data_IF_787939277757
#
_entry.id   IF_787939277757
#
_cell.length_a   1.000
_cell.length_b   1.000
_cell.length_c   1.000
_cell.angle_alpha   90.00
_cell.angle_beta   90.00
_cell.angle_gamma   90.00
#
_symmetry.space_group_name_H-M   'P 1'
#
loop_
_entity.id
_entity.type
_entity.pdbx_description
1 polymer ?
#
# COMPACT_ATOMS: atom_id res chain seq x y z
N UNK A 1 -11.28 -39.76 -6.07
CA UNK A 1 -11.16 -38.42 -5.42
C UNK A 1 -10.94 -37.05 -6.35
N UNK A 2 -12.04 -36.12 -6.13
CA UNK A 2 -11.96 -35.20 -7.03
C UNK A 2 -11.26 -33.99 -5.84
N UNK A 3 -11.01 -33.05 -7.43
CA UNK A 3 -10.14 -32.27 -6.96
C UNK A 3 -10.43 -30.44 -6.92
N UNK A 4 -9.73 -29.57 -6.65
CA UNK A 4 -10.42 -28.25 -6.80
C UNK A 4 -10.50 -28.15 -8.18
N UNK A 5 -11.57 -26.92 -8.46
CA UNK A 5 -11.34 -26.87 -10.04
C UNK A 5 -12.06 -28.03 -10.86
N UNK A 6 -12.49 -29.39 -10.20
CA UNK A 6 -12.76 -30.41 -10.90
C UNK A 6 -13.98 -30.59 -11.91
N UNK A 7 -14.36 -30.29 -13.23
CA UNK A 7 -15.97 -30.64 -13.37
C UNK A 7 -16.63 -31.59 -13.08
N UNK A 8 -17.62 -31.97 -12.73
CA UNK A 8 -18.40 -32.95 -13.07
C UNK A 8 -19.57 -32.88 -13.61
N UNK A 9 -19.69 -33.70 -14.80
CA UNK A 9 -20.63 -33.79 -15.02
C UNK A 9 -21.99 -35.09 -14.72
N UNK A 10 -23.16 -34.97 -14.19
CA UNK A 10 -24.01 -35.84 -13.86
C UNK A 10 -24.90 -36.31 -15.32
N UNK A 11 -24.44 -37.21 -15.78
CA UNK A 11 -25.86 -37.20 -17.11
C UNK A 11 -27.18 -38.54 -16.40
N UNK A 12 -28.51 -38.45 -15.82
CA UNK A 12 -29.42 -38.67 -16.22
C UNK A 12 -29.91 -39.26 -16.77
N UNK A 13 -29.95 -40.05 -17.22
CA UNK A 13 -31.32 -40.79 -18.06
C UNK A 13 -32.23 -42.03 -17.22
N UNK A 14 -33.67 -41.84 -17.49
CA UNK A 14 -34.48 -42.55 -17.02
C UNK A 14 -35.01 -43.91 -18.27
N UNK A 15 -35.19 -44.99 -18.06
CA UNK A 15 -35.34 -45.95 -18.42
C UNK A 15 -37.41 -46.19 -17.96
N UNK A 16 -38.24 -46.59 -18.74
CA UNK A 16 -39.08 -46.93 -18.25
C UNK A 16 -38.90 -48.48 -18.31
N UNK A 17 -40.58 -49.26 -17.93
CA UNK A 17 -40.56 -50.54 -17.44
C UNK A 17 -40.72 -51.14 -19.27
N UNK A 18 -41.27 -50.70 -19.99
CA UNK A 18 -41.32 -50.75 -21.64
C UNK A 18 -39.89 -50.35 -22.21
N UNK A 19 -39.02 -50.21 -21.49
CA UNK A 19 -38.13 -49.78 -22.60
C UNK A 19 -37.41 -48.66 -23.17
N UNK A 20 -38.70 -47.95 -22.87
CA UNK A 20 -38.08 -46.38 -23.91
C UNK A 20 -37.69 -45.83 -22.44
N UNK A 21 -36.43 -44.94 -23.00
CA UNK A 21 -35.36 -44.46 -21.87
C UNK A 21 -35.63 -42.74 -22.45
N UNK A 22 -35.75 -41.85 -21.65
CA UNK A 22 -35.79 -40.12 -21.37
C UNK A 22 -34.52 -39.60 -22.34
N UNK A 23 -34.95 -38.40 -22.75
CA UNK A 23 -33.46 -37.32 -23.32
C UNK A 23 -32.64 -37.47 -21.94
N UNK A 24 -31.59 -37.45 -22.30
CA UNK A 24 -30.47 -37.00 -21.26
C UNK A 24 -30.23 -35.91 -20.71
N UNK A 25 -30.59 -35.80 -19.26
CA UNK A 25 -30.46 -34.47 -18.96
C UNK A 25 -29.04 -34.20 -18.14
N UNK A 26 -28.26 -33.57 -18.05
CA UNK A 26 -27.52 -32.93 -18.07
C UNK A 26 -27.20 -32.03 -16.77
N UNK A 27 -26.32 -32.11 -15.49
CA UNK A 27 -25.95 -31.14 -15.19
C UNK A 27 -24.76 -31.06 -14.58
N UNK A 28 -23.72 -30.15 -14.53
CA UNK A 28 -22.38 -29.76 -14.44
C UNK A 28 -22.46 -28.89 -13.29
N UNK A 29 -21.44 -29.26 -12.65
CA UNK A 29 -21.01 -29.51 -11.09
C UNK A 29 -19.27 -28.76 -11.25
N UNK A 30 -19.01 -27.30 -10.94
CA UNK A 30 -17.67 -27.25 -10.73
C UNK A 30 -17.44 -27.36 -9.27
N UNK A 31 -16.45 -28.31 -8.98
CA UNK A 31 -15.97 -28.70 -7.17
C UNK A 31 -15.13 -26.89 -7.24
N UNK A 32 -15.46 -26.08 -6.35
CA UNK A 32 -15.15 -25.34 -5.74
C UNK A 32 -13.18 -25.43 -5.49
N UNK A 33 -13.08 -24.08 -5.32
CA UNK A 33 -11.63 -24.09 -4.82
C UNK A 33 -11.34 -24.22 -3.41
N UNK A 34 -10.51 -24.92 -2.83
CA UNK A 34 -10.07 -25.63 -1.51
C UNK A 34 -10.03 -24.15 -0.72
N UNK A 35 -10.57 -23.63 0.44
CA UNK A 35 -10.48 -22.16 0.70
C UNK A 35 -11.50 -21.40 0.53
N UNK A 36 -12.12 -21.55 -0.69
CA UNK A 36 -13.32 -20.72 -0.50
C UNK A 36 -14.58 -21.17 0.15
N UNK A 37 -14.73 -20.38 1.40
CA UNK A 37 -15.49 -20.94 2.07
C UNK A 37 -16.76 -20.17 1.45
N UNK A 38 -17.14 -18.90 0.95
CA UNK A 38 -18.37 -18.35 0.54
C UNK A 38 -19.19 -19.30 -0.31
N UNK A 39 -18.30 -19.53 -1.58
CA UNK A 39 -18.78 -20.21 -2.69
C UNK A 39 -19.00 -19.18 -4.04
N UNK A 40 -17.99 -18.15 -3.61
CA UNK A 40 -18.20 -17.02 -4.62
C UNK A 40 -17.07 -17.46 -6.27
N UNK A 41 -16.36 -18.47 -6.32
CA UNK A 41 -15.20 -19.06 -6.97
C UNK A 41 -13.49 -17.84 -7.21
N UNK A 42 -13.46 -17.68 -5.85
CA UNK A 42 -12.60 -16.59 -5.38
C UNK A 42 -11.73 -17.20 -4.49
N UNK A 43 -10.93 -16.94 -3.77
CA UNK A 43 -9.78 -17.04 -2.58
C UNK A 43 -9.73 -15.67 -2.17
N UNK A 44 -10.57 -14.73 -1.80
CA UNK A 44 -10.57 -13.38 -1.05
C UNK A 44 -10.75 -13.44 0.14
N UNK A 45 -10.61 -11.95 0.43
CA UNK A 45 -10.51 -11.38 2.19
C UNK A 45 -11.93 -12.54 2.86
N UNK A 46 -12.60 -12.32 2.58
CA UNK A 46 -14.07 -13.21 3.02
C UNK A 46 -13.76 -14.20 3.28
N UNK A 47 -12.66 -15.23 2.85
CA UNK A 47 -12.27 -16.45 2.78
C UNK A 47 -11.13 -16.16 3.96
N UNK A 48 -10.80 -15.65 4.10
CA UNK A 48 -9.04 -15.50 4.77
C UNK A 48 -9.96 -15.12 6.30
N UNK A 49 -11.16 -14.24 6.30
CA UNK A 49 -11.84 -13.43 7.48
C UNK A 49 -12.72 -15.08 8.20
N UNK A 50 -12.81 -15.86 7.09
CA UNK A 50 -13.77 -17.14 7.52
C UNK A 50 -12.60 -17.96 8.33
N UNK A 51 -11.50 -18.27 7.59
CA UNK A 51 -10.66 -19.58 8.26
C UNK A 51 -10.26 -18.83 9.55
N UNK A 52 -9.95 -17.48 9.49
CA UNK A 52 -8.88 -16.57 10.58
C UNK A 52 -10.10 -16.72 11.88
N UNK A 53 -11.13 -16.56 11.35
CA UNK A 53 -12.42 -16.86 12.58
C UNK A 53 -12.48 -18.07 13.20
N UNK A 54 -12.53 -19.28 12.33
CA UNK A 54 -12.51 -20.42 12.79
C UNK A 54 -11.08 -20.76 13.31
N UNK A 55 -9.77 -19.98 13.56
CA UNK A 55 -9.23 -20.08 14.03
C UNK A 55 -8.74 -19.83 15.76
N UNK A 56 -10.11 -18.68 15.64
CA UNK A 56 -10.17 -17.89 16.93
C UNK A 56 -11.03 -18.58 18.15
N UNK A 57 -12.10 -18.91 16.83
CA UNK A 57 -13.32 -20.30 18.02
C UNK A 57 -12.83 -21.20 17.84
N UNK A 58 -11.99 -21.68 18.95
CA UNK A 58 -11.55 -23.32 19.73
C UNK A 58 -11.49 -23.83 18.68
N UNK A 59 -10.73 -23.57 17.55
CA UNK A 59 -9.95 -24.59 16.62
C UNK A 59 -11.39 -25.05 15.77
N UNK A 60 -12.40 -24.74 14.90
CA UNK A 60 -13.83 -25.34 14.11
C UNK A 60 -13.22 -26.14 13.37
N UNK A 61 -12.79 -27.19 13.48
CA UNK A 61 -12.48 -28.05 12.73
C UNK A 61 -13.35 -28.43 10.88
N UNK A 62 -14.52 -27.09 10.80
CA UNK A 62 -14.95 -27.21 10.09
C UNK A 62 -14.70 -26.30 9.01
N UNK A 63 -13.48 -25.52 9.46
CA UNK A 63 -12.77 -25.16 7.93
C UNK A 63 -11.17 -25.58 8.43
N UNK A 64 -11.24 -26.87 8.64
CA UNK A 64 -9.92 -27.94 8.13
C UNK A 64 -9.81 -28.03 6.35
N UNK A 65 -8.53 -27.70 5.95
CA UNK A 65 -8.03 -28.03 5.02
C UNK A 65 -7.28 -29.10 4.55
N UNK A 66 -6.86 -29.62 5.60
CA UNK A 66 -5.42 -30.39 5.77
C UNK A 66 -5.70 -31.41 6.76
N UNK A 67 -4.00 -32.48 6.56
CA UNK A 67 -3.41 -32.17 5.42
C UNK A 67 -3.72 -32.28 4.20
N UNK A 68 -2.96 -32.15 3.08
CA UNK A 68 -3.16 -31.78 1.32
C UNK A 68 -1.85 -32.82 1.01
N UNK A 69 -2.61 -33.74 -0.18
CA UNK A 69 -1.51 -33.79 -1.10
C UNK A 69 -1.72 -33.16 -2.59
N UNK A 70 -0.86 -33.41 -3.38
CA UNK A 70 -0.81 -32.60 -4.95
C UNK A 70 -0.08 -31.10 -4.63
N UNK A 71 -0.96 -30.34 -5.56
CA UNK A 71 -0.29 -28.85 -5.70
C UNK A 71 -1.28 -28.02 -6.35
N UNK A 72 -1.48 -26.88 -6.07
CA UNK A 72 -2.52 -25.85 -6.33
C UNK A 72 -2.91 -25.66 -7.82
N UNK A 73 -3.92 -25.79 -7.77
CA UNK A 73 -4.99 -25.60 -7.45
C UNK A 73 -5.87 -27.18 -7.38
N UNK A 74 -5.28 -28.09 -7.26
CA UNK A 74 -5.54 -30.09 -7.55
C UNK A 74 -5.30 -30.22 -6.27
N UNK A 75 -5.43 -29.70 -5.32
CA UNK A 75 -4.97 -30.46 -3.79
C UNK A 75 -6.04 -31.65 -3.82
N UNK A 76 -5.87 -32.53 -2.60
CA UNK A 76 -6.15 -33.41 -2.54
C UNK A 76 -6.28 -33.32 -0.88
N UNK A 77 -7.97 -32.78 -0.48
CA UNK A 77 -7.78 -33.08 1.41
C UNK A 77 -7.40 -34.16 1.53
N UNK A 78 -7.29 -34.38 3.15
CA UNK A 78 -7.14 -35.61 3.92
C UNK A 78 -7.11 -35.18 5.19
N UNK A 79 -8.28 -34.47 6.05
CA UNK A 79 -8.75 -34.03 6.98
C UNK A 79 -8.16 -34.42 7.90
N UNK A 80 -7.61 -34.18 8.53
CA UNK A 80 -7.38 -35.72 10.12
C UNK A 80 -7.68 -34.78 11.38
N UNK A 81 -8.64 -34.32 11.60
CA UNK A 81 -9.77 -33.33 12.97
C UNK A 81 -8.94 -32.44 13.27
N UNK A 82 -8.17 -31.82 13.07
CA UNK A 82 -7.39 -31.21 13.85
C UNK A 82 -6.96 -29.69 13.38
N UNK A 83 -7.29 -28.89 13.64
CA UNK A 83 -7.26 -27.75 12.79
C UNK A 83 -5.75 -26.76 13.47
N UNK A 84 -5.32 -26.83 12.36
CA UNK A 84 -3.10 -26.24 12.78
C UNK A 84 -3.05 -25.51 12.35
N UNK A 85 -1.49 -25.54 11.73
CA UNK A 85 -0.99 -24.52 11.07
C UNK A 85 -0.60 -25.00 9.51
N UNK A 86 -1.30 -26.12 9.41
CA UNK A 86 -1.03 -27.23 7.92
C UNK A 86 -1.96 -26.76 7.14
N UNK A 87 -3.16 -26.61 7.71
CA UNK A 87 -4.69 -25.93 7.31
C UNK A 87 -4.06 -24.02 6.51
N UNK A 88 -3.31 -23.64 8.02
CA UNK A 88 -2.98 -21.94 7.27
C UNK A 88 -2.09 -22.45 6.42
N UNK A 89 -0.94 -23.10 5.80
CA UNK A 89 -0.01 -23.59 5.06
C UNK A 89 -0.95 -23.77 3.89
N UNK A 90 -2.22 -24.67 3.89
CA UNK A 90 -3.03 -24.73 2.75
C UNK A 90 -3.77 -23.85 2.29
N UNK A 91 -4.29 -22.81 3.07
CA UNK A 91 -4.97 -21.80 2.89
C UNK A 91 -4.04 -20.64 1.86
N UNK A 92 -2.86 -20.47 2.39
CA UNK A 92 -1.90 -19.63 1.68
C UNK A 92 -1.36 -20.00 0.38
N UNK A 93 -1.19 -21.27 0.03
CA UNK A 93 -0.84 -21.83 -0.74
C UNK A 93 -1.85 -21.91 -1.91
N UNK A 94 -3.26 -21.92 -1.61
CA UNK A 94 -4.21 -21.83 -2.65
C UNK A 94 -4.48 -20.40 -2.81
N UNK A 95 -4.54 -19.42 -2.03
CA UNK A 95 -4.56 -17.86 -2.21
C UNK A 95 -3.41 -17.38 -3.23
N UNK A 96 -2.07 -17.79 -2.79
CA UNK A 96 -1.29 -17.51 -3.64
C UNK A 96 -1.38 -17.65 -5.02
N UNK A 97 -2.05 -19.21 -5.45
CA UNK A 97 -1.83 -19.58 -6.96
C UNK A 97 -3.49 -19.16 -7.10
N UNK A 98 -4.06 -18.64 -6.53
CA UNK A 98 -5.45 -17.54 -6.90
C UNK A 98 -4.93 -16.85 -7.64
N UNK A 99 -4.05 -15.76 -6.67
CA UNK A 99 -3.60 -14.40 -7.08
C UNK A 99 -3.01 -14.63 -8.10
N UNK A 100 -1.60 -15.72 -8.79
CA UNK A 100 -1.12 -15.54 -9.38
C UNK A 100 -1.86 -15.96 -10.85
N UNK A 101 -3.05 -16.29 -10.85
CA UNK A 101 -3.50 -17.26 -12.01
C UNK A 101 -4.65 -16.46 -12.11
N UNK A 102 -4.86 -15.48 -11.52
CA UNK A 102 -6.55 -14.35 -11.39
C UNK A 102 -5.88 -13.30 -12.10
N UNK A 103 -4.89 -12.97 -13.06
CA UNK A 103 -4.50 -12.04 -13.97
C UNK A 103 -5.76 -11.13 -14.18
N UNK A 104 -5.78 -9.90 -14.10
CA UNK A 104 -6.55 -8.84 -14.19
C UNK A 104 -7.58 -8.54 -13.65
N UNK A 105 -7.98 -9.41 -12.26
CA UNK A 105 -8.63 -8.65 -11.30
C UNK A 105 -8.14 -8.06 -10.20
N UNK A 106 -7.09 -7.58 -10.08
CA UNK A 106 -6.25 -6.88 -9.05
C UNK A 106 -6.35 -5.38 -9.70
N UNK A 107 -6.96 -5.33 -10.98
CA UNK A 107 -7.13 -3.66 -11.28
C UNK A 107 -8.08 -3.12 -9.82
N UNK A 108 -8.10 -1.90 -9.93
CA UNK A 108 -8.45 -1.16 -8.53
C UNK A 108 -10.18 -1.53 -9.06
N UNK A 109 -10.60 -2.51 -8.25
CA UNK A 109 -12.02 -2.33 -8.51
C UNK A 109 -12.44 -1.12 -7.79
N UNK A 110 -13.59 -0.41 -8.79
CA UNK A 110 -13.99 1.02 -8.60
C UNK A 110 -15.39 -0.09 -7.60
N UNK A 111 -14.76 0.24 -5.76
CA UNK A 111 -15.62 -0.09 -5.12
C UNK A 111 -16.83 0.94 -4.31
N UNK A 112 -17.92 0.39 -4.20
CA UNK A 112 -18.81 1.31 -3.96
C UNK A 112 -18.45 2.83 -2.09
N UNK A 113 -18.64 3.33 -1.80
CA UNK A 113 -18.17 3.66 -1.12
C UNK A 113 -19.04 3.67 -0.05
N UNK A 114 -18.62 3.03 1.22
CA UNK A 114 -19.71 2.63 2.00
C UNK A 114 -18.72 2.94 3.82
N UNK A 115 -20.24 3.70 4.51
CA UNK A 115 -19.45 3.58 5.78
C UNK A 115 -18.40 4.26 6.08
N UNK A 116 -17.23 3.37 6.48
CA UNK A 116 -16.26 4.04 7.17
C UNK A 116 -15.00 4.31 5.91
N UNK A 117 -14.57 4.83 6.52
CA UNK A 117 -13.22 5.63 5.58
C UNK A 117 -11.66 5.40 5.71
N UNK A 118 -10.78 4.57 5.44
CA UNK A 118 -9.57 5.03 5.05
C UNK A 118 -8.87 5.93 5.58
N UNK A 119 -7.91 6.32 6.63
CA UNK A 119 -7.05 6.20 7.23
C UNK A 119 -5.57 6.40 6.65
N UNK A 120 -5.13 7.44 5.96
CA UNK A 120 -3.43 7.25 5.29
C UNK A 120 -2.59 8.20 5.73
N UNK A 121 -1.48 7.83 6.17
CA UNK A 121 -0.38 8.95 7.31
C UNK A 121 0.44 8.75 6.22
N UNK A 122 1.34 9.74 6.31
CA UNK A 122 2.48 9.52 5.22
C UNK A 122 3.85 9.64 6.09
N UNK A 123 4.98 9.35 5.83
CA UNK A 123 6.27 9.88 6.37
C UNK A 123 6.96 9.59 4.95
N UNK A 124 7.85 10.43 4.76
CA UNK A 124 9.33 10.21 3.76
C UNK A 124 9.64 8.65 3.19
N UNK A 125 9.76 7.56 3.72
CA UNK A 125 9.87 6.73 3.37
C UNK A 125 8.84 5.29 3.36
N UNK A 126 7.69 6.11 4.08
CA UNK A 126 6.65 4.96 4.45
C UNK A 126 5.26 5.73 4.10
N UNK A 127 4.18 4.95 3.99
CA UNK A 127 2.92 5.47 4.35
C UNK A 127 2.56 4.50 5.19
N UNK A 128 1.49 5.01 5.64
CA UNK A 128 0.24 4.22 6.78
C UNK A 128 -0.87 3.96 6.61
N UNK A 129 -1.76 2.58 6.35
CA UNK A 129 -2.82 2.69 6.45
C UNK A 129 -3.64 2.06 7.67
N UNK A 130 -4.20 3.15 8.37
CA UNK A 130 -5.02 2.29 9.51
C UNK A 130 -6.78 2.37 9.23
N UNK A 131 -6.90 0.97 9.43
CA UNK A 131 -8.52 0.53 9.56
C UNK A 131 -9.19 1.05 10.76
N UNK A 132 -10.29 0.97 10.31
CA UNK A 132 -11.13 1.52 11.43
C UNK A 132 -11.21 0.69 12.20
N UNK A 133 -11.94 1.26 14.08
CA UNK A 133 -12.18 0.38 14.99
C UNK A 133 -13.19 -0.33 14.49
N UNK A 134 -13.13 -2.04 14.77
CA UNK A 134 -14.17 -2.96 14.80
C UNK A 134 -13.31 -3.30 13.25
N UNK A 135 -12.97 -3.34 12.60
CA UNK A 135 -12.08 -4.41 11.55
C UNK A 135 -11.53 -5.11 12.12
N UNK A 136 -12.23 -6.69 11.56
CA UNK A 136 -11.50 -8.01 11.91
C UNK A 136 -10.51 -8.27 10.54
N UNK A 137 -11.01 -8.24 9.17
CA UNK A 137 -10.05 -8.13 8.08
C UNK A 137 -10.36 -6.87 6.92
N UNK A 138 -9.01 -6.92 6.39
CA UNK A 138 -8.93 -6.03 5.65
C UNK A 138 -8.50 -6.31 4.10
N UNK A 139 -8.93 -5.96 3.22
CA UNK A 139 -8.58 -5.87 1.75
C UNK A 139 -7.54 -4.39 1.47
N UNK A 140 -6.71 -4.40 1.07
CA UNK A 140 -6.33 -3.12 0.27
C UNK A 140 -5.31 -3.81 -0.88
N UNK A 141 -6.21 -2.77 -2.45
CA UNK A 141 -5.23 -2.74 -3.42
C UNK A 141 -5.01 -1.47 -3.56
N UNK A 142 -3.35 -1.47 -3.63
CA UNK A 142 -2.87 -0.13 -4.67
C UNK A 142 -2.50 -0.34 -6.13
N UNK A 143 -2.43 0.58 -6.77
CA UNK A 143 -2.11 0.90 -7.90
C UNK A 143 -1.32 1.93 -7.79
N UNK A 144 0.22 1.94 -8.92
CA UNK A 144 0.92 2.96 -8.77
C UNK A 144 1.44 2.82 -9.99
N UNK A 145 2.36 4.21 -10.38
CA UNK A 145 3.14 3.83 -11.62
C UNK A 145 4.68 3.24 -11.22
N UNK A 146 5.19 2.31 -12.02
CA UNK A 146 5.40 0.96 -11.68
C UNK A 146 6.92 1.97 -12.35
N UNK A 147 7.26 2.80 -12.99
CA UNK A 147 8.16 3.56 -13.82
C UNK A 147 8.42 4.71 -12.69
N UNK A 148 7.95 5.34 -11.79
CA UNK A 148 8.25 6.42 -10.67
C UNK A 148 8.29 6.17 -9.50
N UNK A 149 7.99 5.09 -8.99
CA UNK A 149 8.05 3.87 -7.75
C UNK A 149 8.80 2.57 -7.79
N UNK A 150 9.07 1.80 -6.94
CA UNK A 150 9.49 0.88 -6.53
C UNK A 150 8.96 0.45 -4.87
N UNK A 151 7.59 -0.40 -5.30
CA UNK A 151 6.63 -0.81 -4.24
C UNK A 151 7.42 -2.25 -3.79
N UNK A 152 8.09 -2.93 -4.92
CA UNK A 152 8.60 -4.64 -4.39
C UNK A 152 9.19 -4.60 -2.91
N UNK A 153 10.04 -3.55 -2.63
CA UNK A 153 10.38 -3.03 -1.32
C UNK A 153 10.04 -3.12 -0.06
N UNK A 154 8.27 -2.68 -0.31
CA UNK A 154 7.29 -2.92 0.69
C UNK A 154 7.31 -4.32 1.77
N UNK A 155 8.02 -4.15 2.84
CA UNK A 155 7.89 -5.35 3.65
C UNK A 155 6.55 -5.42 4.47
N UNK A 156 5.47 -5.97 3.48
CA UNK A 156 4.33 -5.99 4.06
C UNK A 156 4.19 -7.42 4.19
N UNK A 157 5.23 -7.91 5.77
CA UNK A 157 5.04 -9.39 6.10
C UNK A 157 4.81 -9.06 7.57
N UNK A 158 3.85 -9.48 8.28
CA UNK A 158 3.46 -9.11 9.18
C UNK A 158 2.48 -10.62 9.86
N UNK A 159 3.18 -11.73 9.63
CA UNK A 159 2.53 -13.24 10.86
C UNK A 159 2.99 -12.55 12.00
N UNK A 160 1.97 -11.91 12.65
CA UNK A 160 2.20 -11.71 14.39
C UNK A 160 0.94 -12.56 15.10
N UNK A 161 1.27 -12.92 16.01
CA UNK A 161 0.27 -13.80 16.96
C UNK A 161 -0.52 -12.75 16.84
N UNK A 162 -1.13 -11.73 16.42
CA UNK A 162 -1.90 -10.67 16.33
C UNK A 162 -3.02 -10.75 15.27
N UNK A 163 -2.17 -11.35 13.70
CA UNK A 163 -2.80 -11.12 12.20
C UNK A 163 -1.97 -12.01 11.22
N UNK A 164 -2.82 -12.56 10.43
CA UNK A 164 -2.36 -12.97 9.02
C UNK A 164 -2.59 -12.00 8.35
N UNK A 165 -1.48 -11.56 7.75
CA UNK A 165 -1.07 -10.92 6.20
C UNK A 165 -0.55 -11.66 5.53
N UNK A 166 -1.47 -11.13 4.53
CA UNK A 166 -0.92 -12.69 2.85
C UNK A 166 -0.68 -10.86 1.64
N UNK A 167 0.45 -11.04 1.14
CA UNK A 167 0.47 -9.92 0.02
C UNK A 167 1.05 -10.49 -1.32
N UNK A 168 0.11 -9.81 -2.47
CA UNK A 168 0.46 -10.10 -3.90
C UNK A 168 1.06 -9.04 -4.50
N UNK A 169 2.33 -9.12 -4.83
CA UNK A 169 3.00 -8.05 -5.48
C UNK A 169 3.13 -8.54 -6.82
N UNK A 170 2.58 -7.30 -8.05
CA UNK A 170 2.39 -7.74 -9.70
C UNK A 170 3.28 -6.48 -10.12
N UNK A 171 4.39 -6.67 -10.46
CA UNK A 171 5.39 -5.36 -10.48
C UNK A 171 5.11 -4.70 -12.09
N UNK A 172 4.58 -5.65 -12.57
CA UNK A 172 4.23 -5.62 -14.65
C UNK A 172 2.85 -4.32 -14.23
N UNK A 173 1.89 -4.97 -13.88
CA UNK A 173 0.82 -3.81 -13.46
C UNK A 173 0.99 -2.80 -12.63
N UNK A 174 1.98 -2.76 -11.99
CA UNK A 174 1.87 -1.54 -10.52
C UNK A 174 0.83 -1.74 -9.61
N UNK A 175 0.28 -3.37 -9.51
CA UNK A 175 -0.58 -3.59 -8.22
C UNK A 175 0.34 -4.47 -6.81
N UNK A 176 -0.54 -4.10 -5.85
CA UNK A 176 -0.51 -4.39 -4.64
C UNK A 176 -1.86 -4.86 -3.78
N UNK A 177 -1.83 -6.33 -3.80
CA UNK A 177 -3.23 -6.48 -3.15
C UNK A 177 -2.30 -7.23 -1.42
N UNK A 178 -3.22 -6.83 -0.66
CA UNK A 178 -3.39 -7.06 0.63
C UNK A 178 -4.32 -7.76 1.39
N UNK A 179 -4.37 -8.36 1.85
CA UNK A 179 -5.83 -9.44 2.82
C UNK A 179 -5.12 -9.15 4.02
N UNK A 180 -5.53 -8.70 5.31
CA UNK A 180 -5.17 -8.86 6.53
C UNK A 180 -5.96 -9.21 7.59
N UNK A 181 -5.85 -9.94 8.27
CA UNK A 181 -7.26 -10.93 9.33
C UNK A 181 -6.66 -11.11 10.56
N UNK A 182 -7.34 -10.57 11.52
CA UNK A 182 -6.72 -10.02 12.94
C UNK A 182 -7.36 -11.56 13.85
N UNK A 183 -6.05 -12.38 14.22
CA UNK A 183 -6.25 -13.10 15.34
C UNK A 183 -6.47 -12.60 16.73
N UNK A 184 -6.35 -11.96 17.09
CA UNK A 184 -6.63 -11.43 18.41
C UNK A 184 -6.33 -9.58 18.32
N UNK A 185 -7.78 -9.36 18.89
CA UNK A 185 -7.61 -7.52 19.54
C UNK A 185 -8.38 -6.50 18.47
N UNK A 186 -7.60 -5.59 18.15
CA UNK A 186 -8.28 -4.67 16.73
C UNK A 186 -7.37 -4.23 15.52
N UNK A 187 -7.62 -4.36 14.44
CA UNK A 187 -6.78 -3.76 13.10
C UNK A 187 -5.61 -2.85 13.51
N UNK A 188 -4.58 -3.95 12.74
CA UNK A 188 -3.34 -2.74 13.29
C UNK A 188 -3.29 -2.01 12.16
N UNK A 189 -2.88 -1.39 12.43
CA UNK A 189 -2.15 -0.48 10.99
C UNK A 189 -1.06 -1.07 9.84
N UNK A 190 -1.36 -1.03 8.69
CA UNK A 190 -0.28 -1.31 7.37
C UNK A 190 0.27 -0.71 7.43
N UNK A 191 1.94 -0.88 7.26
CA UNK A 191 3.27 -0.27 6.89
C UNK A 191 3.15 -0.72 5.66
N UNK A 192 3.68 0.43 4.83
CA UNK A 192 3.56 0.15 3.05
C UNK A 192 5.11 1.38 2.86
N UNK A 193 5.98 0.62 2.94
CA UNK A 193 7.73 1.21 2.32
C UNK A 193 7.71 1.49 1.06
N UNK A 194 8.15 2.59 0.95
CA UNK A 194 8.66 3.64 -0.55
C UNK A 194 9.83 3.74 -0.81
N UNK A 195 10.05 3.18 -2.00
CA UNK A 195 11.35 3.96 -2.49
C UNK A 195 11.02 4.10 -3.71
N UNK A 196 11.65 5.79 -3.97
CA UNK A 196 11.33 6.69 -5.30
C UNK A 196 12.25 6.38 -5.86
N UNK A 197 11.74 6.21 -7.72
CA UNK A 197 12.75 6.26 -8.48
C UNK A 197 12.90 7.73 -9.26
N UNK A 198 11.98 8.36 -9.03
CA UNK A 198 12.01 9.92 -9.50
C UNK A 198 11.97 10.80 -8.66
N UNK A 199 12.86 12.25 -8.45
CA UNK A 199 12.97 12.91 -7.65
C UNK A 199 12.22 14.17 -7.37
N UNK A 200 11.19 14.34 -8.34
CA UNK A 200 10.41 15.87 -8.14
C UNK A 200 8.88 16.11 -8.66
N UNK A 201 8.21 14.74 -8.53
CA UNK A 201 6.75 14.25 -8.71
C UNK A 201 5.88 13.93 -7.69
N UNK A 202 4.71 14.24 -7.24
CA UNK A 202 4.02 13.69 -6.47
C UNK A 202 3.64 12.70 -7.28
N UNK A 203 3.39 11.92 -6.28
CA UNK A 203 3.05 10.09 -7.42
C UNK A 203 2.24 9.87 -6.70
N UNK A 204 0.58 9.94 -7.32
CA UNK A 204 -0.77 9.76 -7.03
C UNK A 204 -0.38 7.50 -7.18
N UNK A 205 -0.88 7.50 -6.05
CA UNK A 205 -1.38 5.93 -5.36
C UNK A 205 -2.82 5.64 -5.36
N UNK A 206 -3.68 5.18 -6.36
CA UNK A 206 -4.64 4.29 -6.28
C UNK A 206 -4.83 3.48 -5.14
N UNK A 207 -5.84 4.14 -4.30
CA UNK A 207 -6.50 3.01 -3.11
C UNK A 207 -7.42 2.32 -2.99
N UNK A 208 -7.75 0.97 -3.48
CA UNK A 208 -9.13 0.70 -3.08
C UNK A 208 -9.43 -0.13 -1.57
N UNK A 209 -10.30 -0.06 -1.12
CA UNK A 209 -10.10 -0.61 0.49
C UNK A 209 -11.41 -1.48 0.82
N UNK A 210 -11.73 -2.61 1.49
CA UNK A 210 -12.66 -3.20 1.91
C UNK A 210 -12.36 -3.74 3.33
N UNK A 211 -13.41 -2.96 4.29
CA UNK A 211 -13.04 -3.29 5.48
C UNK A 211 -14.53 -4.68 6.38
N UNK A 212 -14.02 -5.48 6.93
CA UNK A 212 -14.89 -6.97 7.39
C UNK A 212 -14.87 -6.34 8.75
N UNK A 213 -15.99 -6.32 9.61
CA UNK A 213 -16.23 -6.64 10.52
C UNK A 213 -16.68 -8.26 11.23
N UNK A 214 -16.89 -8.07 12.64
CA UNK A 214 -17.07 -9.45 12.98
C UNK A 214 -17.49 -10.26 12.88
N UNK A 215 -18.73 -10.13 11.83
CA UNK A 215 -19.69 -11.38 10.89
C UNK A 215 -20.11 -11.29 9.75
N UNK A 216 -18.51 -11.37 9.23
CA UNK A 216 -18.28 -10.78 8.03
C UNK A 216 -18.94 -10.01 6.86
N UNK A 217 -19.56 -8.94 7.77
CA UNK A 217 -20.09 -7.54 7.20
C UNK A 217 -18.97 -6.84 6.74
N UNK A 218 -19.22 -6.34 5.73
CA UNK A 218 -18.69 -4.73 4.93
C UNK A 218 -19.28 -3.88 6.06
N UNK A 219 -18.04 -3.52 6.43
CA UNK A 219 -18.13 -1.73 7.65
C UNK A 219 -17.53 -0.64 6.63
N UNK A 220 -16.96 -1.10 5.41
CA UNK A 220 -16.74 0.17 4.93
C UNK A 220 -15.87 -0.44 3.46
N UNK A 221 -15.88 0.50 2.72
CA UNK A 221 -15.04 0.26 1.71
C UNK A 221 -15.34 1.64 0.48
N UNK A 222 -14.47 1.55 -0.46
CA UNK A 222 -14.09 3.14 -1.41
C UNK A 222 -12.90 3.54 -1.68
N UNK A 223 -12.78 3.69 -2.62
CA UNK A 223 -11.27 3.91 -3.15
C UNK A 223 -11.32 5.26 -2.68
N UNK A 224 -9.94 6.10 -2.69
CA UNK A 224 -8.82 6.90 -2.51
C UNK A 224 -7.51 6.92 -3.53
N UNK A 225 -7.30 8.27 -3.34
CA UNK A 225 -5.83 8.49 -3.93
C UNK A 225 -5.16 9.17 -2.84
N UNK A 226 -3.72 8.79 -2.68
CA UNK A 226 -3.09 9.24 -1.89
C UNK A 226 -1.34 9.83 -2.90
N UNK A 227 -1.40 11.08 -2.43
CA UNK A 227 -0.14 11.50 -3.25
C UNK A 227 1.00 11.37 -2.22
N UNK A 228 1.74 10.40 -2.60
CA UNK A 228 3.48 10.09 -1.77
C UNK A 228 4.34 11.30 -2.56
N UNK A 229 4.88 12.09 -1.61
CA UNK A 229 5.80 13.18 -1.76
C UNK A 229 6.99 12.61 -1.80
N UNK A 230 8.19 12.43 -3.26
CA UNK A 230 9.57 11.88 -3.04
C UNK A 230 10.63 12.98 -2.06
N UNK A 231 10.92 12.39 -1.28
CA UNK A 231 12.15 12.60 -0.07
C UNK A 231 13.28 12.71 -0.68
N UNK A 232 14.24 13.68 -0.58
CA UNK A 232 15.55 13.62 -0.73
C UNK A 232 16.45 12.31 0.25
N UNK A 233 17.49 11.85 -0.52
CA UNK A 233 18.14 10.73 0.39
C UNK A 233 19.32 11.93 1.26
N UNK A 234 19.63 12.97 0.65
CA UNK A 234 20.48 13.78 1.62
C UNK A 234 20.07 15.35 1.59
N UNK A 235 20.85 15.78 2.53
CA UNK A 235 20.48 17.43 2.56
C UNK A 235 21.55 17.79 1.62
N UNK A 236 20.83 18.64 1.19
CA UNK A 236 21.86 19.73 -0.28
C UNK A 236 20.79 21.08 -0.22
N UNK A 237 21.84 21.78 -0.98
CA UNK A 237 21.51 23.41 -0.71
C UNK A 237 22.14 23.86 -2.32
N UNK A 238 20.88 23.96 -3.35
CA UNK A 238 21.52 24.17 -4.76
C UNK A 238 21.83 25.82 -5.14
N UNK A 239 22.51 25.73 -5.66
CA UNK A 239 22.70 26.85 -6.53
C UNK A 239 21.45 27.79 -6.64
N UNK A 240 21.42 29.21 -6.35
CA UNK A 240 20.14 30.18 -6.65
C UNK A 240 20.27 30.05 -8.18
N UNK A 241 19.01 30.52 -8.56
CA UNK A 241 18.22 30.73 -10.00
C UNK A 241 17.22 31.59 -9.99
N UNK A 242 17.28 32.57 -11.04
CA UNK A 242 19.06 32.91 -11.82
C UNK A 242 19.80 34.03 -10.78
N UNK A 243 21.45 33.37 -10.92
CA UNK A 243 22.46 33.92 -10.69
C UNK A 243 23.50 33.99 -11.96
N UNK A 244 23.79 35.08 -11.83
CA UNK A 244 23.21 36.67 -10.89
C UNK A 244 21.71 36.75 -11.88
N UNK A 245 21.47 37.58 -10.78
CA UNK A 245 19.82 38.07 -10.88
C UNK A 245 19.76 39.29 -10.11
N UNK A 246 17.69 39.97 -10.68
CA UNK A 246 17.24 41.00 -10.94
C UNK A 246 15.84 40.93 -10.91
N UNK A 247 15.23 41.32 -9.68
CA UNK A 247 15.78 41.64 -8.49
C UNK A 247 15.59 40.21 -7.47
N UNK A 248 15.24 39.18 -8.38
CA UNK A 248 14.69 38.20 -7.86
C UNK A 248 14.85 36.94 -8.12
N UNK A 249 15.56 35.89 -6.92
CA UNK A 249 15.97 34.41 -7.38
C UNK A 249 15.63 33.75 -6.53
N UNK A 250 15.74 31.91 -6.71
CA UNK A 250 15.14 31.13 -5.82
C UNK A 250 15.72 30.25 -5.68
N UNK A 251 16.26 30.42 -4.20
CA UNK A 251 16.74 29.28 -3.53
C UNK A 251 16.28 27.81 -3.34
N UNK A 252 16.98 27.00 -3.89
CA UNK A 252 16.27 25.26 -3.63
C UNK A 252 17.40 24.96 -2.51
N UNK A 253 16.66 23.30 -1.87
CA UNK A 253 17.63 22.70 -0.62
C UNK A 253 16.78 21.48 -0.59
N UNK A 254 17.12 20.79 -0.04
CA UNK A 254 16.50 19.62 0.17
C UNK A 254 16.78 19.11 1.54
N UNK A 255 16.01 18.57 2.25
CA UNK A 255 15.72 17.80 3.46
C UNK A 255 15.40 16.41 3.69
N UNK A 256 16.30 15.35 3.98
CA UNK A 256 15.85 14.19 4.14
C UNK A 256 15.40 13.87 5.16
N UNK A 257 15.35 14.67 6.20
CA UNK A 257 14.22 14.60 7.37
C UNK A 257 13.72 15.51 7.98
N UNK A 258 12.62 15.51 8.49
CA UNK A 258 11.91 16.44 8.72
C UNK A 258 12.79 17.14 10.18
N UNK A 259 12.72 18.52 10.20
CA UNK A 259 13.96 19.41 11.09
C UNK A 259 13.27 21.02 10.90
N UNK A 260 14.48 21.44 12.25
CA UNK A 260 14.27 22.67 12.26
C UNK A 260 15.41 23.43 11.29
N UNK A 261 14.77 24.11 10.44
CA UNK A 261 15.36 24.99 9.01
C UNK A 261 15.89 26.30 9.45
N UNK A 262 17.33 26.73 9.16
CA UNK A 262 17.23 27.88 9.31
C UNK A 262 18.08 28.68 7.94
N UNK A 263 17.81 29.84 6.90
CA UNK A 263 17.94 29.72 5.65
C UNK A 263 17.90 31.46 5.80
N UNK A 264 19.61 31.47 5.95
CA UNK A 264 19.76 33.39 6.46
C UNK A 264 20.23 33.60 5.23
N UNK A 265 20.20 34.59 4.90
CA UNK A 265 20.71 35.85 3.55
C UNK A 265 22.02 37.09 4.22
N UNK A 266 23.44 36.50 4.07
CA UNK A 266 24.64 37.74 4.41
C UNK A 266 25.07 38.20 3.54
N UNK A 267 25.64 39.92 3.63
CA UNK A 267 26.24 40.51 2.86
C UNK A 267 27.91 39.99 3.08
N UNK A 268 28.68 40.44 2.24
CA UNK A 268 30.31 40.50 2.03
C UNK A 268 30.79 40.64 4.07
N UNK A 269 30.63 41.41 4.93
CA UNK A 269 30.86 41.73 5.98
C UNK A 269 30.50 40.59 6.66
N UNK A 270 29.81 39.58 6.81
CA UNK A 270 28.65 38.92 7.12
C UNK A 270 27.75 39.41 8.09
N UNK A 271 27.34 40.39 7.75
CA UNK A 271 25.79 41.03 8.84
C UNK A 271 24.46 39.95 7.82
N UNK A 272 23.56 39.49 8.90
CA UNK A 272 22.21 39.08 8.15
C UNK A 272 21.81 40.23 7.69
N UNK A 273 21.42 39.93 6.33
CA UNK A 273 20.67 41.04 5.87
C UNK A 273 18.93 40.65 5.47
N UNK A 274 18.65 39.07 5.55
CA UNK A 274 17.57 38.48 5.59
C UNK A 274 16.75 37.46 5.98
N UNK A 275 16.17 36.77 6.64
CA UNK A 275 15.68 35.54 7.08
C UNK A 275 14.81 34.92 6.48
N UNK A 276 15.01 33.98 5.56
CA UNK A 276 14.24 33.93 4.67
C UNK A 276 12.98 32.26 5.12
N UNK A 277 13.97 31.81 6.05
CA UNK A 277 13.14 30.27 6.73
C UNK A 277 13.72 29.78 8.27
N UNK A 278 13.25 29.97 8.82
CA UNK A 278 13.21 29.95 10.55
C UNK A 278 12.26 29.02 11.00
N UNK A 279 12.41 27.76 11.23
CA UNK A 279 11.12 26.91 11.92
C UNK A 279 11.13 25.63 11.68
N UNK A 280 10.10 24.78 11.95
CA UNK A 280 10.24 23.67 11.49
C UNK A 280 9.37 23.29 9.98
N UNK A 281 10.32 22.46 9.41
CA UNK A 281 10.24 22.27 7.98
C UNK A 281 10.22 21.15 7.63
N UNK A 282 9.46 20.12 7.16
CA UNK A 282 8.69 18.83 6.99
C UNK A 282 10.26 18.29 5.86
N UNK A 283 10.42 16.88 5.79
CA UNK A 283 11.48 16.36 4.86
C UNK A 283 10.33 16.70 3.39
N UNK A 284 11.76 16.86 2.64
CA UNK A 284 11.04 17.11 1.21
C UNK A 284 12.27 18.19 0.52
N UNK A 285 11.84 18.49 -1.12
CA UNK A 285 12.05 19.76 -1.91
C UNK A 285 11.84 20.20 -1.57
N UNK A 286 12.73 21.62 -1.14
CA UNK A 286 12.28 23.15 -0.96
C UNK A 286 12.53 23.95 -1.93
N UNK A 287 11.63 25.34 -1.96
CA UNK A 287 12.29 26.26 -2.62
C UNK A 287 11.69 27.29 -2.12
N UNK A 288 12.53 28.66 -1.62
CA UNK A 288 12.56 29.99 -1.54
C UNK A 288 12.79 31.11 -2.30
N UNK A 289 11.95 32.13 -2.71
CA UNK A 289 12.37 32.87 -3.58
C UNK A 289 12.69 34.27 -2.76
N UNK A 290 13.61 34.96 -3.10
CA UNK A 290 13.73 35.79 -2.49
C UNK A 290 14.08 36.84 -3.46
N UNK A 291 13.44 38.22 -3.08
CA UNK A 291 13.06 39.94 -3.62
C UNK A 291 14.57 40.68 -3.71
N UNK A 292 15.40 40.24 -3.37
CA UNK A 292 16.41 41.44 -2.54
C UNK A 292 16.45 42.34 -1.84
N UNK A 293 15.32 42.62 -0.58
CA UNK A 293 14.64 42.80 0.39
C UNK A 293 15.27 42.82 1.47
N UNK A 294 15.84 43.51 2.65
CA UNK A 294 15.85 43.36 3.60
C UNK A 294 14.90 43.17 5.14
N UNK A 295 15.67 42.46 5.82
CA UNK A 295 14.46 42.13 6.93
C UNK A 295 13.65 43.69 7.50
N UNK A 296 13.73 44.84 6.75
CA UNK A 296 12.73 45.87 7.10
C UNK A 296 11.87 46.26 5.73
N UNK A 297 12.08 44.96 5.36
CA UNK A 297 11.72 45.43 3.63
C UNK A 297 11.74 46.54 2.31
N UNK A 298 13.46 46.95 2.70
CA UNK A 298 14.00 47.39 2.35
C UNK A 298 14.94 47.00 1.27
N UNK A 299 15.07 47.31 -0.21
CA UNK A 299 15.78 47.00 -1.69
C UNK A 299 17.52 47.17 -0.91
N UNK A 300 17.96 46.07 -1.00
CA UNK A 300 19.87 46.19 -0.95
C UNK A 300 20.40 46.49 -2.36
N UNK A 301 21.61 46.63 -1.98
CA UNK A 301 22.27 47.38 -2.97
C UNK A 301 23.11 46.48 -3.70
N UNK A 302 22.93 46.30 -4.53
CA UNK A 302 23.69 45.53 -5.95
C UNK A 302 25.21 44.73 -5.08
N UNK A 303 25.40 44.06 -5.25
CA UNK A 303 26.48 43.22 -4.80
C UNK A 303 26.26 41.80 -4.16
N UNK A 304 27.46 41.73 -4.05
CA UNK A 304 27.67 39.77 -3.54
C UNK A 304 26.99 39.77 -2.58
N UNK A 305 26.06 38.46 -2.22
CA UNK A 305 25.75 38.27 -0.67
C UNK A 305 25.63 36.83 -1.07
N UNK A 306 25.72 35.87 0.42
CA UNK A 306 25.73 34.75 0.95
C UNK A 306 24.43 34.05 1.15
N UNK A 307 23.78 33.39 1.19
CA UNK A 307 22.79 32.05 1.74
C UNK A 307 23.61 31.27 2.69
N UNK A 308 23.16 30.72 4.00
CA UNK A 308 23.18 29.90 5.07
C UNK A 308 22.01 29.31 5.43
N UNK A 309 22.27 28.24 4.86
CA UNK A 309 21.31 26.89 5.32
C UNK A 309 22.10 25.71 6.36
N UNK A 310 21.18 26.28 7.66
CA UNK A 310 21.52 25.12 8.74
C UNK A 310 20.27 24.23 9.08
N UNK A 311 20.60 23.09 9.01
CA UNK A 311 19.12 22.05 9.69
C UNK A 311 20.15 21.00 10.65
N UNK A 312 19.92 20.62 12.12
CA UNK A 312 20.31 20.02 12.70
C UNK A 312 22.41 20.24 12.26
N UNK A 313 23.04 19.71 12.37
CA UNK A 313 24.20 18.96 11.78
C UNK A 313 24.75 19.50 10.84
N UNK A 314 23.68 19.80 9.79
CA UNK A 314 24.49 20.53 8.31
C UNK A 314 23.97 21.99 8.33
N UNK A 315 25.08 22.22 7.62
CA UNK A 315 25.54 23.57 7.10
C UNK A 315 26.28 23.99 6.11
N UNK A 316 25.91 24.79 4.98
CA UNK A 316 26.04 24.70 4.14
C UNK A 316 25.84 26.13 3.72
N UNK A 317 26.90 26.64 3.01
CA UNK A 317 27.00 28.59 2.63
C UNK A 317 27.03 28.40 0.72
N UNK A 318 26.00 29.34 0.08
CA UNK A 318 26.75 29.67 -1.17
C UNK A 318 26.50 30.85 -1.58
N UNK A 319 26.71 31.17 -2.61
CA UNK A 319 27.26 32.83 -2.99
C UNK A 319 26.41 32.95 -4.17
N UNK A 320 25.88 34.35 -4.07
CA UNK A 320 24.60 34.84 -5.17
C UNK A 320 25.15 36.24 -5.38
N UNK A 321 24.96 36.92 -6.57
CA UNK A 321 25.37 37.95 -7.03
C UNK A 321 24.15 39.08 -7.79
N UNK A 322 23.53 40.16 -6.91
CA UNK A 322 22.52 40.63 -7.11
C UNK A 322 23.63 41.36 -8.39
N UNK A 323 22.24 42.10 -9.81
CA UNK A 323 22.54 42.77 -10.35
C UNK A 323 21.66 44.37 -10.18
N UNK A 324 21.98 45.19 -10.70
CA UNK A 324 21.12 46.79 -10.50
C UNK A 324 20.50 46.96 -11.76
#
# INVERSE_FOLDING_TARGET
>A
PFTSGDQITLDINVTDLAGNTSETISYTYTIGYLGDYDFDNEIGIGDLNTFVNGWRLDKDISKELGPVTGSAPYFRPQPDGVFDLRDGMTFVRMWRWYQSNSAGKMLAKQLPSIGKKVAVESAPDHFMITPPRGTKAVEVVLNYPVQDIDLSMASVEAVTDQAITLTHVDTTSGSILIHSAQLKGNSTPIRIDVAHLQKELDIPIDISYQFIGKNSETIGSGNAVHEIMPVPTEFALHNNYPNPFNPTTTIAYDLPQDGTVRLIIYDVMGREVARLVNGFTPAGYHSVRWDARNKLGENVSAGVYFYHLQSGAYVKTQKMVLLK
#
